data_IF_878840261644
#
_entry.id   IF_878840261644
#
_cell.length_a   1.000
_cell.length_b   1.000
_cell.length_c   1.000
_cell.angle_alpha   90.00
_cell.angle_beta   90.00
_cell.angle_gamma   90.00
#
_symmetry.space_group_name_H-M   'P 1'
#
loop_
_entity.id
_entity.type
_entity.pdbx_description
1 polymer ?
#
# COMPACT_ATOMS: atom_id res chain seq x y z
N UNK A 1 6.50 7.94 -25.96
CA UNK A 1 7.93 8.94 -24.62
C UNK A 1 7.78 8.19 -23.37
N UNK A 2 8.79 7.29 -22.93
CA UNK A 2 9.14 7.15 -21.64
C UNK A 2 8.81 8.05 -21.00
N UNK A 3 7.92 7.69 -19.26
CA UNK A 3 7.85 8.00 -18.55
C UNK A 3 9.27 8.38 -17.66
N UNK A 4 9.80 9.46 -17.04
CA UNK A 4 11.15 9.78 -16.31
C UNK A 4 10.57 9.24 -15.03
N UNK A 5 11.19 8.55 -14.59
CA UNK A 5 10.97 8.19 -12.71
C UNK A 5 12.38 8.70 -11.82
N UNK A 6 12.33 9.43 -10.95
CA UNK A 6 12.96 9.63 -9.98
C UNK A 6 12.62 8.67 -8.54
N UNK A 7 13.59 7.79 -7.98
CA UNK A 7 13.41 7.01 -6.82
C UNK A 7 14.41 7.58 -5.81
N UNK A 8 12.86 7.96 -4.56
CA UNK A 8 13.56 8.52 -3.37
C UNK A 8 13.52 7.19 -2.48
N UNK A 9 14.95 7.10 -1.87
CA UNK A 9 15.17 5.77 -1.19
C UNK A 9 15.61 4.54 -1.29
N UNK A 10 16.71 4.15 -2.43
CA UNK A 10 16.60 3.34 -3.62
C UNK A 10 17.54 2.31 -2.83
N UNK A 11 18.40 2.84 -1.83
CA UNK A 11 19.31 1.72 -1.19
C UNK A 11 18.07 0.57 -0.39
N UNK A 12 16.94 1.37 0.39
CA UNK A 12 15.80 0.33 0.95
C UNK A 12 14.94 -0.93 0.11
N UNK A 13 14.80 -1.42 0.80
CA UNK A 13 14.41 -3.09 -0.01
C UNK A 13 13.42 -2.84 -0.92
N UNK A 14 12.40 -1.82 -1.08
CA UNK A 14 11.10 -1.58 -1.64
C UNK A 14 11.63 -0.41 -2.48
N UNK A 15 12.65 0.31 -2.47
CA UNK A 15 13.60 1.27 -3.44
C UNK A 15 14.42 0.33 -4.43
N UNK A 16 14.75 -0.71 -3.87
CA UNK A 16 15.56 -1.66 -4.69
C UNK A 16 14.87 -2.09 -5.64
N UNK A 17 13.57 -3.00 -5.34
CA UNK A 17 12.64 -3.78 -6.33
C UNK A 17 11.91 -2.55 -7.08
N UNK A 18 11.65 -1.08 -6.74
CA UNK A 18 11.16 -0.28 -7.88
C UNK A 18 12.00 0.18 -8.92
N UNK A 19 13.49 -0.19 -8.12
CA UNK A 19 14.91 0.27 -9.54
C UNK A 19 14.88 -0.80 -10.13
N UNK A 20 14.57 -1.61 -10.08
CA UNK A 20 14.73 -3.62 -10.74
C UNK A 20 13.29 -3.44 -11.80
N UNK A 21 12.12 -2.78 -11.30
CA UNK A 21 10.81 -2.71 -11.72
C UNK A 21 10.68 -2.13 -13.15
N UNK A 22 11.35 -0.69 -12.69
CA UNK A 22 11.35 0.87 -13.68
C UNK A 22 12.39 0.29 -14.85
N UNK A 23 13.79 -0.14 -14.50
CA UNK A 23 14.74 -1.01 -15.27
C UNK A 23 14.00 -1.37 -16.47
N UNK A 24 13.61 -2.26 -15.79
CA UNK A 24 12.67 -3.95 -16.55
C UNK A 24 11.75 -3.51 -17.71
N UNK A 25 11.11 -2.27 -16.81
CA UNK A 25 9.52 -2.14 -17.95
C UNK A 25 10.31 -0.54 -19.13
N UNK A 26 9.62 -1.20 -20.43
CA UNK A 26 10.63 -0.28 -21.90
C UNK A 26 9.65 0.96 -21.86
N UNK A 27 8.25 1.49 -21.48
CA UNK A 27 7.43 2.01 -21.18
C UNK A 27 8.21 3.50 -20.15
N UNK A 28 9.32 3.23 -19.12
CA UNK A 28 9.84 3.54 -18.14
C UNK A 28 11.00 3.97 -18.15
N UNK A 29 11.57 5.14 -17.37
CA UNK A 29 13.19 5.21 -17.78
C UNK A 29 13.43 5.95 -16.20
N UNK A 30 14.94 5.75 -15.87
CA UNK A 30 15.56 6.30 -14.51
C UNK A 30 15.91 7.43 -14.88
N UNK A 31 15.28 8.73 -14.60
CA UNK A 31 15.71 10.16 -14.54
C UNK A 31 17.02 10.34 -13.56
N UNK A 32 16.56 10.02 -12.04
CA UNK A 32 17.52 9.90 -10.74
C UNK A 32 17.05 9.21 -9.88
N UNK A 33 18.01 8.63 -9.23
CA UNK A 33 18.45 8.02 -7.75
C UNK A 33 18.58 9.04 -6.16
N UNK A 34 17.55 8.93 -5.40
CA UNK A 34 18.05 10.08 -4.29
C UNK A 34 17.79 8.73 -2.73
N UNK A 35 19.40 8.80 -1.87
CA UNK A 35 19.48 8.31 -0.61
C UNK A 35 20.46 9.19 -0.04
N UNK A 36 19.90 9.71 1.03
CA UNK A 36 21.05 10.37 1.62
C UNK A 36 22.27 9.98 2.50
N UNK A 37 22.11 8.44 2.26
CA UNK A 37 23.00 7.75 3.08
C UNK A 37 24.19 6.85 2.22
N UNK A 38 24.35 7.58 0.98
CA UNK A 38 25.01 7.10 -0.01
C UNK A 38 26.19 7.95 -0.71
N UNK A 39 27.27 7.54 -0.65
CA UNK A 39 28.53 8.13 -1.49
C UNK A 39 28.67 8.09 -2.65
N UNK A 40 27.72 6.90 -3.45
CA UNK A 40 27.65 7.18 -4.88
C UNK A 40 27.38 7.98 -5.34
N UNK A 41 27.56 8.05 -6.56
CA UNK A 41 27.40 9.49 -7.36
C UNK A 41 26.40 9.32 -8.54
N UNK A 42 26.68 8.04 -9.00
CA UNK A 42 26.32 7.08 -10.48
C UNK A 42 25.58 5.77 -9.86
N UNK A 43 24.34 4.92 -10.71
CA UNK A 43 24.35 3.53 -10.72
C UNK A 43 24.07 3.08 -12.28
N UNK A 44 24.59 2.94 -12.76
CA UNK A 44 24.50 2.19 -14.22
C UNK A 44 23.97 3.08 -14.93
N UNK A 45 24.88 4.40 -14.88
CA UNK A 45 24.36 5.54 -15.73
C UNK A 45 23.34 6.54 -15.77
N UNK A 46 22.62 6.03 -14.29
CA UNK A 46 21.58 7.03 -13.51
C UNK A 46 22.63 7.86 -12.86
N UNK A 47 22.26 8.92 -12.49
CA UNK A 47 22.75 9.97 -11.47
C UNK A 47 22.42 9.86 -9.76
N UNK A 48 22.71 9.90 -9.14
CA UNK A 48 22.50 9.63 -7.86
C UNK A 48 22.57 11.11 -6.84
N UNK A 49 21.81 11.45 -6.23
CA UNK A 49 21.34 12.50 -5.58
C UNK A 49 21.41 12.30 -3.87
N UNK A 50 22.05 13.06 -2.65
CA UNK A 50 22.50 13.05 -1.17
C UNK A 50 21.22 14.11 -0.63
N UNK A 51 20.28 15.00 -1.59
CA UNK A 51 19.82 15.69 -1.45
C UNK A 51 18.54 16.09 -2.26
N UNK A 52 17.00 15.62 -1.82
CA UNK A 52 16.17 16.44 -3.06
C UNK A 52 15.98 17.57 -3.66
N UNK A 53 16.74 18.56 -2.91
CA UNK A 53 16.99 20.05 -3.67
C UNK A 53 17.53 19.81 -4.97
N UNK A 54 19.00 18.67 -5.05
CA UNK A 54 19.73 18.60 -6.01
C UNK A 54 19.17 18.12 -7.10
N UNK A 55 17.85 17.70 -7.18
CA UNK A 55 17.11 17.14 -8.80
C UNK A 55 16.08 18.32 -9.22
N UNK A 56 16.44 19.35 -8.48
CA UNK A 56 15.34 20.97 -9.20
C UNK A 56 15.37 21.11 -10.78
N UNK A 57 14.71 20.98 -11.35
CA UNK A 57 14.88 21.09 -12.91
C UNK A 57 15.54 20.06 -13.51
N UNK A 58 15.79 19.25 -12.81
CA UNK A 58 15.86 17.39 -13.37
C UNK A 58 14.66 17.65 -14.71
N UNK A 59 14.81 17.29 -15.58
CA UNK A 59 13.22 16.33 -16.36
C UNK A 59 13.55 15.11 -16.04
N UNK A 60 11.80 14.62 -14.99
CA UNK A 60 11.57 13.67 -14.61
C UNK A 60 9.86 14.40 -14.59
N UNK A 61 8.74 12.92 -14.85
CA UNK A 61 7.72 13.08 -14.71
C UNK A 61 7.20 12.89 -13.54
N UNK A 62 7.73 11.42 -12.68
CA UNK A 62 7.14 11.26 -11.67
C UNK A 62 8.44 10.79 -10.31
N UNK A 63 7.80 10.80 -8.70
CA UNK A 63 8.55 10.81 -8.41
C UNK A 63 8.14 9.61 -7.47
N UNK A 64 8.79 8.41 -6.88
CA UNK A 64 8.66 7.19 -6.61
C UNK A 64 9.05 7.66 -4.92
N UNK A 65 8.44 7.50 -3.80
CA UNK A 65 8.97 7.26 -2.52
C UNK A 65 8.61 6.31 -1.68
N UNK A 66 9.94 5.37 -1.50
CA UNK A 66 9.94 4.54 -0.65
C UNK A 66 10.96 4.77 0.54
N UNK A 67 11.02 6.46 1.49
CA UNK A 67 11.83 7.11 2.48
C UNK A 67 11.11 6.27 3.61
N UNK A 68 10.96 7.20 4.61
CA UNK A 68 10.40 7.05 5.88
C UNK A 68 9.50 8.01 6.10
N UNK A 69 8.73 7.24 7.36
CA UNK A 69 7.45 7.98 7.72
C UNK A 69 7.76 9.86 8.37
N UNK A 70 8.59 9.78 8.73
CA UNK A 70 9.24 11.36 8.98
C UNK A 70 9.40 12.30 8.18
N UNK A 71 10.24 11.97 6.92
CA UNK A 71 10.17 12.19 5.67
C UNK A 71 9.14 12.20 4.55
N UNK A 72 8.63 11.66 4.75
CA UNK A 72 7.79 11.41 3.58
C UNK A 72 6.52 12.75 3.19
N UNK A 73 5.91 13.08 4.00
CA UNK A 73 5.49 13.92 3.77
C UNK A 73 5.81 15.03 3.23
N UNK A 74 7.14 15.68 3.39
CA UNK A 74 7.99 16.66 3.13
C UNK A 74 8.43 16.24 1.82
N UNK A 75 8.71 14.95 1.30
CA UNK A 75 9.25 14.55 0.19
C UNK A 75 8.39 14.78 -0.98
N UNK A 76 6.82 14.15 -0.43
CA UNK A 76 5.44 14.25 -0.95
C UNK A 76 5.30 16.00 -1.91
N UNK A 77 5.42 17.01 -0.55
CA UNK A 77 5.28 17.75 -1.02
C UNK A 77 6.15 19.00 -2.10
N UNK A 78 7.50 18.22 -1.54
CA UNK A 78 8.58 18.82 -2.65
C UNK A 78 8.38 18.12 -4.44
N UNK A 79 8.24 17.19 -4.02
CA UNK A 79 7.46 16.56 -5.23
C UNK A 79 6.46 17.14 -5.94
N UNK A 80 5.36 17.74 -5.38
CA UNK A 80 4.57 18.35 -6.19
C UNK A 80 4.98 19.17 -6.65
N UNK A 81 5.79 20.29 -5.33
CA UNK A 81 6.28 21.83 -6.04
C UNK A 81 7.10 21.65 -6.70
N UNK A 82 7.82 21.01 -7.54
CA UNK A 82 8.78 21.11 -8.15
C UNK A 82 8.03 19.89 -9.70
N UNK A 83 6.69 20.00 -9.95
CA UNK A 83 6.25 19.41 -11.22
C UNK A 83 6.53 17.86 -10.83
N UNK A 84 6.80 17.16 -10.30
CA UNK A 84 6.71 15.74 -10.06
C UNK A 84 5.87 14.93 -9.47
N UNK A 85 4.90 14.33 -10.18
CA UNK A 85 3.96 13.07 -9.70
C UNK A 85 4.48 12.34 -8.86
N UNK A 86 3.65 12.67 -7.48
CA UNK A 86 4.51 11.57 -6.21
C UNK A 86 3.59 9.81 -6.46
N UNK A 87 4.27 9.20 -6.13
CA UNK A 87 3.75 7.76 -5.96
C UNK A 87 4.54 7.31 -5.22
N UNK A 88 4.07 7.33 -3.85
CA UNK A 88 4.62 7.39 -2.28
C UNK A 88 4.06 6.08 -1.50
N UNK A 89 5.03 5.45 -1.34
CA UNK A 89 4.77 3.96 -0.61
C UNK A 89 4.67 3.73 0.76
N UNK A 90 5.53 5.26 0.91
CA UNK A 90 5.31 5.15 2.86
C UNK A 90 4.38 5.97 3.48
N UNK A 91 4.19 5.11 4.55
CA UNK A 91 2.83 5.44 5.18
C UNK A 91 3.35 6.52 5.96
N UNK A 92 2.11 7.00 6.79
CA UNK A 92 2.45 7.57 8.24
C UNK A 92 2.03 8.61 8.13
N UNK A 93 1.23 9.80 6.96
CA UNK A 93 0.67 11.03 6.63
C UNK A 93 -0.74 10.90 7.55
N UNK A 94 -0.93 12.13 8.37
CA UNK A 94 -2.28 12.59 9.13
C UNK A 94 -3.23 12.93 7.61
N UNK A 95 -4.43 12.86 8.16
CA UNK A 95 -5.90 13.10 7.12
C UNK A 95 -5.46 14.58 6.94
N UNK A 96 -4.73 15.31 7.73
CA UNK A 96 -4.77 17.20 7.37
C UNK A 96 -3.92 17.44 6.44
N UNK A 97 -2.53 16.43 6.82
CA UNK A 97 -1.84 16.32 5.33
C UNK A 97 -2.24 15.57 4.08
N UNK A 98 -2.45 14.45 4.64
CA UNK A 98 -3.24 14.18 2.83
C UNK A 98 -4.20 15.26 2.02
N UNK A 99 -5.18 15.96 2.88
CA UNK A 99 -5.86 16.89 2.64
C UNK A 99 -5.32 18.22 1.98
N UNK A 100 -4.32 18.52 2.69
CA UNK A 100 -3.14 20.01 2.00
C UNK A 100 -2.25 19.12 0.88
N UNK A 101 -2.02 17.61 0.69
CA UNK A 101 -0.89 17.29 -0.41
C UNK A 101 -1.80 17.43 -1.70
N UNK A 102 -3.13 17.06 -1.45
CA UNK A 102 -4.21 16.36 -2.40
C UNK A 102 -4.70 17.99 -2.77
N UNK A 103 -5.21 19.45 -2.29
CA UNK A 103 -5.24 20.91 -2.25
C UNK A 103 -4.10 21.04 -3.41
N UNK A 104 -2.89 21.02 -2.75
CA UNK A 104 -1.96 21.53 -3.71
C UNK A 104 -1.55 20.51 -5.17
N UNK A 105 -2.01 19.42 -5.13
CA UNK A 105 -2.04 18.56 -6.54
C UNK A 105 -2.68 18.94 -7.69
N UNK A 106 -3.80 19.42 -6.77
CA UNK A 106 -5.01 19.88 -7.59
C UNK A 106 -4.44 21.56 -8.12
N UNK A 107 -4.23 22.59 -7.50
CA UNK A 107 -3.25 23.81 -7.71
C UNK A 107 -2.64 23.99 -8.86
N UNK A 108 -1.81 22.14 -8.63
CA UNK A 108 -0.58 22.23 -9.83
C UNK A 108 -1.44 21.49 -11.12
N UNK A 109 -2.93 21.08 -10.82
CA UNK A 109 -2.97 20.34 -12.60
C UNK A 109 -2.07 18.83 -12.32
N UNK A 110 -1.60 18.30 -10.99
CA UNK A 110 -0.60 17.17 -10.95
C UNK A 110 -1.58 15.89 -10.43
N UNK A 111 -1.25 14.40 -10.93
CA UNK A 111 -1.71 13.86 -10.53
C UNK A 111 -0.52 13.16 -9.75
N UNK A 112 -1.61 12.37 -8.89
CA UNK A 112 -0.37 11.49 -7.40
C UNK A 112 -1.17 10.47 -7.03
N UNK A 113 -0.02 9.71 -6.12
CA UNK A 113 -1.35 8.74 -5.40
C UNK A 113 0.51 8.56 -4.01
N UNK A 114 -0.66 8.19 -3.37
CA UNK A 114 -0.60 7.48 -1.55
C UNK A 114 -1.36 6.55 -1.72
N UNK A 115 -0.50 5.40 -1.47
CA UNK A 115 -1.16 3.79 -1.52
C UNK A 115 -0.32 3.41 0.19
N UNK A 116 -1.12 3.17 0.50
CA UNK A 116 -0.41 2.35 1.98
C UNK A 116 -0.06 0.87 2.04
N UNK A 117 -0.91 0.52 0.64
CA UNK A 117 -0.77 -1.02 -0.03
C UNK A 117 -0.87 -1.07 -1.37
N UNK A 118 0.81 -1.81 -2.23
CA UNK A 118 0.50 -1.46 -3.29
C UNK A 118 0.05 -3.06 -4.25
N UNK A 119 0.35 -4.25 -2.88
CA UNK A 119 -0.53 -5.49 -3.28
C UNK A 119 -1.72 -5.25 -4.34
N UNK A 120 -2.20 -5.19 -5.46
CA UNK A 120 -2.87 -5.22 -6.04
C UNK A 120 -4.31 -6.29 -5.79
N UNK A 121 -4.17 -7.21 -5.82
CA UNK A 121 -4.70 -8.80 -4.94
C UNK A 121 -5.29 -8.17 -3.90
N UNK A 122 -4.28 -7.44 -2.90
CA UNK A 122 -4.60 -7.32 -1.75
C UNK A 122 -6.20 -6.09 -1.61
N UNK A 123 -5.50 -5.20 -2.18
CA UNK A 123 -6.31 -4.44 -2.41
C UNK A 123 -8.08 -4.39 -3.07
N UNK A 124 -8.04 -5.65 -4.47
CA UNK A 124 -8.90 -6.34 -4.84
C UNK A 124 -10.22 -6.78 -4.01
N UNK A 125 -9.10 -8.01 -2.86
CA UNK A 125 -9.86 -8.56 -1.59
C UNK A 125 -10.19 -7.93 -0.94
N UNK A 126 -9.89 -6.65 -0.28
CA UNK A 126 -10.43 -6.01 0.50
C UNK A 126 -12.16 -5.12 -0.11
N UNK A 127 -11.81 -4.79 -1.08
CA UNK A 127 -13.19 -4.24 -2.13
C UNK A 127 -13.89 -5.71 -2.35
N UNK A 128 -13.65 -7.18 -2.40
CA UNK A 128 -14.88 -7.82 -2.80
C UNK A 128 -15.40 -8.66 -1.68
N UNK A 129 -14.33 -8.37 0.07
CA UNK A 129 -15.22 -8.72 1.11
C UNK A 129 -15.69 -7.40 1.48
N UNK A 130 -15.47 -6.26 1.11
CA UNK A 130 -16.54 -5.32 1.55
C UNK A 130 -18.25 -5.60 0.57
N UNK A 131 -18.00 -5.88 -0.16
CA UNK A 131 -19.00 -6.38 -1.45
C UNK A 131 -19.84 -7.58 -0.46
N UNK A 132 -19.60 -8.59 -0.55
CA UNK A 132 -19.47 -9.96 -0.51
C UNK A 132 -20.54 -9.79 1.32
N UNK A 133 -19.69 -8.99 2.34
CA UNK A 133 -20.53 -8.47 3.32
C UNK A 133 -21.84 -8.03 3.61
N UNK A 134 -22.62 -7.25 2.12
CA UNK A 134 -23.87 -7.24 1.95
C UNK A 134 -24.60 -8.17 2.42
N UNK A 135 -24.35 -9.60 1.58
CA UNK A 135 -24.84 -9.97 2.01
C UNK A 135 -24.66 -11.94 2.85
N UNK A 136 -23.73 -11.52 3.35
CA UNK A 136 -22.77 -12.18 3.73
C UNK A 136 -22.16 -12.04 5.76
N UNK A 137 -23.50 -11.77 6.73
CA UNK A 137 -22.99 -11.01 7.45
C UNK A 137 -21.90 -11.87 8.65
N UNK A 138 -22.07 -13.02 8.30
CA UNK A 138 -20.87 -13.71 9.07
C UNK A 138 -19.66 -13.93 8.51
N UNK A 139 -18.43 -13.46 9.04
CA UNK A 139 -17.52 -13.39 8.86
C UNK A 139 -16.18 -13.81 9.66
N UNK A 140 -14.99 -14.23 9.26
CA UNK A 140 -13.39 -14.31 9.95
C UNK A 140 -12.30 -13.84 8.80
N UNK A 141 -11.44 -13.10 9.77
CA UNK A 141 -10.02 -12.39 8.82
C UNK A 141 -9.40 -13.51 9.27
N UNK A 142 -8.40 -14.42 8.73
CA UNK A 142 -7.66 -15.20 8.97
C UNK A 142 -5.95 -14.25 7.99
N UNK A 143 -5.15 -13.42 8.92
CA UNK A 143 -4.04 -12.72 8.66
C UNK A 143 -2.55 -13.59 8.59
N UNK A 144 -1.76 -13.98 7.69
CA UNK A 144 -0.54 -14.87 7.93
C UNK A 144 0.88 -13.94 7.51
N UNK A 145 1.99 -13.67 8.67
CA UNK A 145 2.92 -12.91 8.09
C UNK A 145 4.13 -13.71 8.60
N UNK A 146 5.51 -13.31 7.91
CA UNK A 146 6.21 -13.69 9.03
C UNK A 146 6.65 -13.69 10.50
N UNK A 147 7.58 -14.16 11.08
CA UNK A 147 7.79 -14.27 12.73
C UNK A 147 8.26 -13.40 13.19
N UNK A 148 8.48 -12.22 12.17
CA UNK A 148 9.31 -10.98 12.70
C UNK A 148 8.37 -9.82 12.72
N UNK A 149 7.58 -10.11 11.58
CA UNK A 149 5.90 -9.33 12.54
C UNK A 149 5.75 -8.62 13.88
N UNK A 150 6.16 -7.51 13.66
CA UNK A 150 5.34 -7.13 15.20
C UNK A 150 3.97 -6.71 15.70
N UNK A 151 3.43 -5.98 14.63
CA UNK A 151 2.33 -5.70 14.89
C UNK A 151 1.21 -6.74 15.00
N UNK A 152 0.11 -6.74 15.18
CA UNK A 152 -0.91 -7.81 15.05
C UNK A 152 -2.61 -7.28 15.68
N UNK A 153 -3.40 -7.67 15.14
CA UNK A 153 -3.56 -7.88 13.67
C UNK A 153 -2.71 -6.85 12.77
N UNK A 154 -2.63 -7.31 11.41
CA UNK A 154 -2.11 -6.31 10.35
C UNK A 154 -2.74 -5.10 10.15
N UNK A 155 -2.44 -4.23 9.52
CA UNK A 155 -2.99 -2.71 8.82
C UNK A 155 -3.52 -3.35 7.67
N UNK A 156 -3.66 -4.00 6.82
CA UNK A 156 -4.12 -4.85 5.53
C UNK A 156 -5.87 -5.53 6.29
N UNK A 157 -5.64 -6.19 7.13
CA UNK A 157 -6.11 -6.60 8.22
C UNK A 157 -7.19 -5.88 9.22
N UNK A 158 -6.53 -5.02 9.45
CA UNK A 158 -7.94 -3.90 10.56
C UNK A 158 -8.60 -3.23 9.40
N UNK A 159 -8.41 -2.64 8.15
CA UNK A 159 -8.64 -2.14 7.40
C UNK A 159 -9.86 -3.16 6.24
N UNK A 160 -9.68 -4.22 6.41
CA UNK A 160 -10.58 -5.10 5.79
C UNK A 160 -11.85 -5.50 6.43
N UNK A 161 -11.58 -5.56 7.91
CA UNK A 161 -12.13 -5.45 9.36
C UNK A 161 -13.33 -4.04 9.20
N UNK A 162 -12.48 -3.01 8.51
CA UNK A 162 -13.10 -1.60 8.82
C UNK A 162 -14.38 -1.48 7.41
N UNK A 163 -13.84 -1.98 6.69
CA UNK A 163 -14.56 -1.80 5.11
C UNK A 163 -15.49 -2.65 5.29
N UNK A 164 -15.62 -3.89 5.95
CA UNK A 164 -16.88 -4.99 6.00
C UNK A 164 -17.66 -4.60 6.83
N UNK A 165 -17.03 -3.54 8.05
CA UNK A 165 -18.22 -3.10 9.02
C UNK A 165 -19.18 -2.23 8.47
N UNK A 166 -18.84 -0.96 7.69
CA UNK A 166 -19.14 -0.14 6.95
C UNK A 166 -20.48 -0.96 6.22
N UNK A 167 -20.53 -1.91 5.30
CA UNK A 167 -21.22 -2.56 4.77
C UNK A 167 -22.57 -3.46 5.45
N UNK A 168 -21.46 -4.34 6.20
CA UNK A 168 -22.35 -5.82 7.12
C UNK A 168 -23.66 -5.73 8.02
N UNK A 169 -24.58 -6.05 8.22
CA UNK A 169 -25.25 -5.91 9.31
C UNK A 169 -24.50 -6.12 10.72
N UNK A 170 -24.58 -5.24 11.53
CA UNK A 170 -23.94 -5.45 12.80
C UNK A 170 -24.36 -6.21 13.85
N UNK A 171 -24.39 -8.04 13.42
CA UNK A 171 -24.50 -8.91 14.09
C UNK A 171 -23.31 -9.38 15.10
N UNK A 172 -23.82 -9.91 16.13
CA UNK A 172 -22.86 -11.10 16.91
C UNK A 172 -23.11 -12.33 16.40
N UNK A 173 -21.56 -12.84 15.94
CA UNK A 173 -21.56 -13.98 15.81
C UNK A 173 -20.72 -15.05 16.90
N UNK A 174 -21.25 -16.51 16.26
CA UNK A 174 -21.18 -17.39 17.01
C UNK A 174 -22.03 -18.11 18.15
N UNK A 175 -21.99 -18.85 18.76
CA UNK A 175 -23.18 -19.18 19.93
C UNK A 175 -23.01 -18.31 21.07
N UNK A 176 -24.45 -18.20 21.32
CA UNK A 176 -24.62 -17.24 23.04
C UNK A 176 -24.13 -17.52 24.13
N UNK A 177 -24.14 -18.79 24.16
CA UNK A 177 -23.21 -19.96 25.37
C UNK A 177 -21.67 -19.92 24.90
N UNK A 178 -20.85 -19.57 24.22
CA UNK A 178 -19.49 -20.21 23.48
C UNK A 178 -18.60 -19.73 24.88
N UNK A 179 -17.75 -20.69 25.17
CA UNK A 179 -16.85 -21.11 25.59
C UNK A 179 -15.87 -21.01 25.02
N UNK A 180 -14.66 -20.29 25.90
CA UNK A 180 -13.54 -20.40 25.24
C UNK A 180 -12.20 -20.99 26.40
N UNK A 181 -12.30 -22.68 25.78
CA UNK A 181 -11.59 -23.24 26.57
C UNK A 181 -9.57 -22.55 26.51
N UNK A 182 -9.20 -22.17 26.13
CA UNK A 182 -8.44 -21.42 26.12
C UNK A 182 -8.31 -20.15 25.79
N UNK A 183 -7.71 -19.08 26.62
CA UNK A 183 -8.07 -17.63 26.33
C UNK A 183 -7.14 -17.18 24.77
N UNK A 184 -8.17 -16.34 24.51
CA UNK A 184 -7.79 -16.04 22.82
C UNK A 184 -7.99 -16.90 21.48
N UNK A 185 -8.46 -18.08 21.68
CA UNK A 185 -8.84 -19.02 20.91
C UNK A 185 -9.69 -18.62 19.58
N UNK A 186 -10.29 -17.70 20.23
CA UNK A 186 -11.55 -17.03 19.08
C UNK A 186 -10.91 -15.53 18.14
N UNK A 187 -9.76 -15.68 18.47
CA UNK A 187 -9.30 -14.73 18.03
C UNK A 187 -9.39 -13.17 18.78
N UNK A 188 -9.50 -11.79 17.78
CA UNK A 188 -9.44 -10.37 18.10
C UNK A 188 -11.01 -10.15 17.95
N UNK A 189 -11.93 -9.77 18.52
CA UNK A 189 -13.08 -8.84 18.23
C UNK A 189 -12.90 -7.76 17.69
N UNK A 190 -13.83 -7.23 16.66
CA UNK A 190 -14.05 -6.29 16.12
C UNK A 190 -15.27 -6.78 15.50
N UNK A 191 -15.72 -5.94 16.30
CA UNK A 191 -17.50 -5.03 16.02
C UNK A 191 -18.35 -6.54 15.54
N UNK A 192 -18.08 -7.41 16.30
CA UNK A 192 -18.67 -8.92 16.67
C UNK A 192 -18.02 -9.79 15.12
N UNK A 193 -17.35 -9.81 14.39
CA UNK A 193 -16.34 -10.35 13.43
C UNK A 193 -15.00 -10.57 14.16
N UNK A 194 -14.34 -11.96 13.63
CA UNK A 194 -13.08 -12.51 14.59
C UNK A 194 -11.93 -11.92 13.35
N UNK A 195 -10.68 -11.67 14.30
CA UNK A 195 -9.32 -11.33 13.70
C UNK A 195 -8.52 -12.43 14.14
N UNK A 196 -7.87 -13.17 13.19
CA UNK A 196 -6.93 -14.40 13.75
C UNK A 196 -5.27 -14.03 13.00
N UNK A 197 -4.47 -13.98 13.56
CA UNK A 197 -3.18 -13.52 13.46
C UNK A 197 -2.26 -14.79 13.39
N UNK A 198 -1.46 -14.73 12.63
CA UNK A 198 -0.41 -16.56 12.28
C UNK A 198 0.85 -15.48 12.00
N UNK A 199 1.66 -15.98 12.91
CA UNK A 199 2.76 -15.57 12.52
C UNK A 199 4.15 -17.29 12.74
N UNK A 200 4.93 -17.44 11.38
CA UNK A 200 5.60 -18.59 11.47
C UNK A 200 6.79 -18.27 10.18
N UNK A 201 7.44 -18.61 10.44
CA UNK A 201 9.42 -18.70 9.33
C UNK A 201 8.13 -19.16 8.31
N UNK A 202 9.11 -18.51 7.32
CA UNK A 202 8.76 -19.03 5.36
C UNK A 202 7.17 -17.88 5.21
N UNK A 203 6.77 -17.23 5.74
CA UNK A 203 5.39 -17.00 5.65
C UNK A 203 6.23 -15.32 5.00
N UNK A 204 5.13 -14.38 3.93
CA UNK A 204 5.49 -13.12 4.02
C UNK A 204 4.45 -12.82 4.65
N UNK A 205 3.41 -12.32 3.58
CA UNK A 205 2.02 -11.81 3.75
C UNK A 205 0.86 -11.92 3.09
N UNK A 206 0.03 -12.61 4.00
CA UNK A 206 -0.80 -13.18 3.45
C UNK A 206 -2.49 -12.97 4.14
N UNK A 207 -3.60 -13.42 3.04
CA UNK A 207 -4.96 -13.16 4.16
C UNK A 207 -5.81 -13.47 3.23
N UNK A 208 -7.23 -14.39 4.64
CA UNK A 208 -7.95 -15.01 4.15
C UNK A 208 -8.81 -14.35 4.86
N UNK A 209 -9.96 -13.92 4.07
CA UNK A 209 -11.54 -13.57 4.61
C UNK A 209 -12.51 -14.53 4.29
N UNK A 210 -13.14 -15.20 5.23
CA UNK A 210 -14.18 -16.63 5.33
C UNK A 210 -15.21 -16.13 6.00
N UNK A 211 -16.51 -15.90 4.70
CA UNK A 211 -17.74 -15.46 5.01
C UNK A 211 -19.05 -17.03 5.20
N UNK A 212 -19.61 -17.49 6.16
CA UNK A 212 -20.70 -17.78 6.34
C UNK A 212 -21.79 -17.61 6.34
N UNK A 213 -23.28 -18.56 5.50
CA UNK A 213 -23.93 -18.38 5.33
C UNK A 213 -24.86 -20.23 5.73
N UNK A 214 -26.17 -19.98 5.42
CA UNK A 214 -26.82 -21.46 5.83
C UNK A 214 -26.62 -22.54 4.71
N UNK A 215 -25.94 -23.17 4.64
CA UNK A 215 -25.49 -24.74 3.29
C UNK A 215 -24.43 -23.56 2.42
N UNK A 216 -23.88 -22.40 2.87
CA UNK A 216 -22.51 -21.88 1.87
C UNK A 216 -21.76 -21.15 2.53
N UNK A 217 -20.67 -21.27 2.01
CA UNK A 217 -19.78 -20.10 2.49
C UNK A 217 -18.97 -19.51 1.00
N UNK A 218 -18.21 -18.44 1.23
CA UNK A 218 -16.97 -17.98 0.32
C UNK A 218 -16.17 -17.64 0.64
N UNK A 219 -14.76 -18.13 0.52
CA UNK A 219 -13.56 -17.74 0.55
C UNK A 219 -12.75 -16.44 -0.30
N UNK A 220 -12.38 -16.06 -0.05
CA UNK A 220 -11.49 -14.65 -0.33
C UNK A 220 -10.31 -14.68 -0.10
N UNK A 221 -9.17 -14.96 -0.84
CA UNK A 221 -7.75 -15.13 -0.43
C UNK A 221 -6.75 -14.54 -1.20
N UNK A 222 -5.88 -14.27 -0.48
CA UNK A 222 -4.67 -13.31 -1.12
C UNK A 222 -3.29 -13.43 -0.25
N UNK A 223 -2.61 -14.12 -1.33
CA UNK A 223 -1.43 -14.60 -1.32
C UNK A 223 0.05 -14.04 -1.60
N UNK A 224 0.70 -12.87 -1.07
CA UNK A 224 2.09 -12.48 -1.30
C UNK A 224 3.28 -13.21 -0.97
N UNK A 225 4.01 -13.53 -1.90
CA UNK A 225 5.32 -14.79 -2.01
C UNK A 225 6.45 -13.63 -1.98
N UNK A 226 6.35 -12.66 -2.26
CA UNK A 226 8.08 -11.90 -2.57
C UNK A 226 7.12 -10.22 -2.51
N UNK A 227 8.44 -9.41 -2.78
CA UNK A 227 8.29 -7.70 -2.83
C UNK A 227 7.49 -7.33 -4.22
N UNK A 228 7.83 -8.62 -5.49
CA UNK A 228 7.61 -8.18 -6.69
C UNK A 228 5.95 -8.26 -6.79
N UNK A 229 5.07 -8.92 -5.72
CA UNK A 229 3.88 -8.61 -5.49
C UNK A 229 3.75 -6.81 -5.58
N UNK A 230 4.33 -6.15 -4.97
CA UNK A 230 4.08 -4.80 -4.96
C UNK A 230 3.79 -4.43 -6.11
N UNK A 231 5.21 -4.57 -7.07
CA UNK A 231 5.62 -3.55 -8.11
C UNK A 231 4.93 -3.48 -9.18
N UNK A 232 3.95 -4.32 -9.43
CA UNK A 232 2.93 -4.33 -10.01
C UNK A 232 1.81 -3.10 -9.66
N UNK A 233 1.41 -3.01 -8.58
CA UNK A 233 0.67 -1.59 -8.21
C UNK A 233 2.17 -0.34 -8.34
N UNK A 234 2.46 -0.47 -8.08
CA UNK A 234 3.95 1.02 -8.08
C UNK A 234 4.15 1.04 -9.65
N UNK A 235 4.39 0.01 -10.65
CA UNK A 235 4.05 0.25 -12.22
C UNK A 235 2.92 0.98 -12.72
N UNK A 236 1.93 0.45 -11.94
CA UNK A 236 0.29 0.75 -12.38
C UNK A 236 -0.04 2.77 -11.95
N UNK A 237 0.78 2.92 -10.27
CA UNK A 237 0.99 3.57 -10.37
C UNK A 237 1.52 4.51 -11.03
N UNK A 238 2.78 4.13 -11.37
CA UNK A 238 3.27 5.45 -12.03
C UNK A 238 2.30 5.95 -13.73
N UNK A 239 2.50 4.41 -14.13
CA UNK A 239 1.52 5.10 -15.31
C UNK A 239 0.37 5.99 -15.51
N UNK A 240 -0.17 5.31 -14.31
CA UNK A 240 -1.75 6.20 -14.19
C UNK A 240 -1.55 7.63 -13.66
N UNK A 241 -0.32 8.14 -12.86
CA UNK A 241 -0.64 9.68 -12.14
C UNK A 241 0.04 10.48 -13.16
N UNK A 242 0.52 10.26 -14.34
CA UNK A 242 0.63 11.22 -15.05
C UNK A 242 -0.59 11.40 -15.74
N UNK A 243 -1.69 10.66 -15.94
CA UNK A 243 -2.59 10.64 -17.07
C UNK A 243 -3.46 11.77 -16.05
N UNK A 244 -3.78 12.03 -14.72
CA UNK A 244 -4.50 12.47 -13.61
C UNK A 244 -4.20 13.91 -13.17
N UNK A 245 -4.96 14.52 -12.71
CA UNK A 245 -5.31 16.13 -12.21
C UNK A 245 -5.27 16.23 -10.63
N UNK A 246 -5.01 15.36 -10.11
CA UNK A 246 -5.35 15.55 -8.45
C UNK A 246 -4.59 14.14 -7.69
N UNK A 247 -3.72 14.32 -6.57
CA UNK A 247 -3.52 12.97 -5.77
C UNK A 247 -4.29 12.66 -4.85
N UNK A 248 -4.37 10.69 -5.28
CA UNK A 248 -5.59 10.24 -4.75
C UNK A 248 -4.81 9.20 -3.51
N UNK A 249 -5.60 9.13 -2.54
CA UNK A 249 -4.90 7.87 -1.20
C UNK A 249 -5.64 6.78 -1.75
N UNK A 250 -4.88 6.08 -1.41
CA UNK A 250 -5.25 4.07 -2.09
C UNK A 250 -5.54 3.96 -3.37
N UNK A 251 -4.37 2.90 -3.90
CA UNK A 251 -4.81 2.30 -4.84
C UNK A 251 -5.38 1.99 -5.46
N UNK A 252 -6.89 1.77 -5.02
CA UNK A 252 -8.01 1.56 -5.20
C UNK A 252 -8.76 2.27 -5.99
N UNK A 253 -8.59 3.71 -5.97
CA UNK A 253 -8.78 4.72 -6.68
C UNK A 253 -8.41 4.36 -8.48
N UNK A 254 -7.30 3.87 -8.48
CA UNK A 254 -6.38 3.76 -10.03
C UNK A 254 -7.05 2.27 -10.64
N UNK A 255 -8.11 1.51 -9.90
CA UNK A 255 -8.32 0.33 -10.23
C UNK A 255 -9.64 0.41 -10.80
#
# INVERSE_FOLDING_TARGET
MSIKVIIAGFKGKMGQAAYQMVSEDPELELAGLIDPFTDETDVAGVPVFNRKEDVVGLEADVWVDFTMPKVAYENTRFAIENDFAPVVGTTGFTPEQIQELTELSREKDLGGLIAPNFAIGAVLLMQFAAQAAKYFPNVEIIELHHDKKKDAPSGTAIKTAELISEKREKIQQGAADEEELMPGARGADFEGMRIHSVRLPGLVAHQEVIFGSQGEGLTLRHDSYDRGSFMTGVNLGIKEVVKRHELVYGLEHLL
#
